data_IF_210302999030
#
_entry.id   IF_210302999030
#
_cell.length_a   1.000
_cell.length_b   1.000
_cell.length_c   1.000
_cell.angle_alpha   90.00
_cell.angle_beta   90.00
_cell.angle_gamma   90.00
#
_symmetry.space_group_name_H-M   'P 1'
#
loop_
_entity.id
_entity.type
_entity.pdbx_description
1 polymer ?
#
# COMPACT_ATOMS: atom_id res chain seq x y z
N UNK A 1 30.78 29.50 3.57
CA UNK A 1 30.91 28.43 4.01
C UNK A 1 29.39 27.46 3.59
N UNK A 2 28.04 28.07 3.33
CA UNK A 2 26.88 27.74 3.05
C UNK A 2 26.81 26.95 2.25
N UNK A 3 27.28 26.81 1.14
CA UNK A 3 27.01 25.52 -0.24
C UNK A 3 27.74 24.32 -0.15
N UNK A 4 28.28 24.12 0.78
CA UNK A 4 29.20 22.91 1.12
C UNK A 4 28.35 22.13 1.80
N UNK A 5 28.06 23.50 3.34
CA UNK A 5 27.60 22.89 4.04
C UNK A 5 25.80 22.00 3.85
N UNK A 6 25.01 22.84 2.89
CA UNK A 6 24.00 22.12 2.39
C UNK A 6 24.04 21.09 1.85
N UNK A 7 24.91 20.95 1.01
CA UNK A 7 25.51 19.76 0.00
C UNK A 7 25.54 18.78 1.10
N UNK A 8 26.26 18.85 2.01
CA UNK A 8 27.27 18.03 3.49
C UNK A 8 25.76 17.29 3.59
N UNK A 9 25.08 18.34 4.04
CA UNK A 9 23.39 17.94 4.81
C UNK A 9 22.68 16.96 3.84
N UNK A 10 22.52 17.64 2.71
CA UNK A 10 21.57 16.87 1.46
C UNK A 10 21.98 15.80 1.88
N UNK A 11 23.79 14.94 1.25
CA UNK A 11 23.45 13.66 1.06
C UNK A 11 23.94 12.97 2.50
N UNK A 12 23.40 13.15 3.56
CA UNK A 12 23.38 13.27 5.06
C UNK A 12 22.01 13.04 6.04
N UNK A 13 21.87 14.22 6.50
CA UNK A 13 20.69 14.16 7.81
C UNK A 13 19.47 14.25 6.94
N UNK A 14 19.68 15.02 5.43
CA UNK A 14 18.38 15.29 4.81
C UNK A 14 18.00 13.95 4.16
N UNK A 15 19.01 12.93 3.52
CA UNK A 15 18.33 11.66 2.76
C UNK A 15 17.95 10.67 4.05
N UNK A 16 18.66 10.85 5.40
CA UNK A 16 17.77 10.05 6.34
C UNK A 16 16.48 10.33 6.79
N UNK A 17 16.35 11.70 7.05
CA UNK A 17 14.90 12.50 7.06
C UNK A 17 13.74 12.11 5.69
N UNK A 18 14.62 11.73 4.84
CA UNK A 18 13.50 10.97 3.63
C UNK A 18 13.37 9.53 3.87
N UNK A 19 13.99 8.98 4.32
CA UNK A 19 14.08 7.74 4.33
C UNK A 19 13.15 7.32 6.00
N UNK A 20 13.35 8.43 6.51
CA UNK A 20 12.25 8.01 7.83
C UNK A 20 10.38 8.45 7.21
N UNK A 21 10.73 9.43 6.61
CA UNK A 21 9.53 10.25 5.84
C UNK A 21 8.87 8.95 5.24
N UNK A 22 9.51 8.43 4.51
CA UNK A 22 9.17 7.37 3.11
C UNK A 22 8.59 6.06 4.57
N UNK A 23 9.49 5.53 5.64
CA UNK A 23 8.93 4.81 6.40
C UNK A 23 7.84 5.02 7.03
N UNK A 24 7.78 6.48 7.54
CA UNK A 24 6.16 6.69 8.14
C UNK A 24 4.59 6.94 7.45
N UNK A 25 5.60 6.82 6.08
CA UNK A 25 4.26 6.91 4.72
C UNK A 25 3.88 5.33 4.96
N UNK A 26 4.82 4.52 4.76
CA UNK A 26 4.92 3.04 4.26
C UNK A 26 3.85 2.21 5.73
N UNK A 27 4.41 3.17 7.15
CA UNK A 27 3.37 3.12 8.16
C UNK A 27 2.36 3.51 8.34
N UNK A 28 1.83 4.32 7.93
CA UNK A 28 0.55 4.96 7.70
C UNK A 28 -0.04 3.91 6.34
N UNK A 29 0.33 3.57 5.47
CA UNK A 29 -0.41 3.24 4.59
C UNK A 29 -0.46 1.35 5.42
N UNK A 30 0.19 1.04 5.74
CA UNK A 30 -0.14 -0.16 6.64
C UNK A 30 -1.30 -0.20 7.48
N UNK A 31 -0.73 0.40 8.19
CA UNK A 31 -2.32 1.05 9.36
C UNK A 31 -3.77 1.51 8.51
N UNK A 32 -3.57 2.35 7.73
CA UNK A 32 -4.65 2.83 6.77
C UNK A 32 -5.30 1.48 5.81
N UNK A 33 -4.49 0.42 5.54
CA UNK A 33 -4.84 -0.25 4.73
C UNK A 33 -5.60 -1.29 6.14
N UNK A 34 -5.09 -1.07 7.48
CA UNK A 34 -5.55 -2.19 8.63
C UNK A 34 -5.46 -3.87 8.06
N UNK A 35 -3.90 -4.05 7.60
CA UNK A 35 -3.96 -5.16 7.18
C UNK A 35 -4.11 -6.37 8.23
N UNK A 36 -4.34 -5.89 9.42
CA UNK A 36 -4.49 -6.56 10.25
C UNK A 36 -6.21 -6.65 11.04
N UNK A 37 -6.64 -5.52 10.54
CA UNK A 37 -8.35 -5.70 10.41
C UNK A 37 -8.88 -6.21 9.24
N UNK A 38 -8.24 -6.29 8.41
CA UNK A 38 -8.69 -6.93 7.10
C UNK A 38 -8.62 -8.24 7.07
N UNK A 39 -6.97 -8.60 7.92
CA UNK A 39 -6.92 -10.01 7.69
C UNK A 39 -7.94 -10.37 8.33
N UNK A 40 -8.23 -9.44 10.07
CA UNK A 40 -9.10 -10.01 11.28
C UNK A 40 -10.84 -10.21 11.00
N UNK A 41 -10.59 -9.22 9.78
CA UNK A 41 -12.34 -9.50 9.18
C UNK A 41 -12.24 -10.97 8.27
N UNK A 42 -11.08 -11.19 7.66
CA UNK A 42 -10.92 -12.63 7.09
C UNK A 42 -10.65 -13.51 8.09
N UNK A 43 -10.37 -13.55 9.15
CA UNK A 43 -9.64 -14.23 10.35
C UNK A 43 -11.19 -14.54 11.59
N UNK A 44 -11.58 -13.65 11.47
CA UNK A 44 -13.06 -13.58 12.61
C UNK A 44 -13.93 -14.84 12.59
N UNK A 45 -13.70 -15.03 13.35
CA UNK A 45 -14.87 -16.73 13.60
C UNK A 45 -16.11 -16.30 13.37
N UNK A 46 -16.64 -16.83 12.28
CA UNK A 46 -17.98 -16.49 11.94
C UNK A 46 -19.13 -17.20 12.69
N UNK A 47 -18.45 -16.87 14.14
CA UNK A 47 -19.68 -17.37 15.73
C UNK A 47 -21.20 -17.20 15.67
N UNK A 48 -21.22 -16.31 14.63
CA UNK A 48 -23.15 -15.79 15.07
C UNK A 48 -23.72 -15.90 14.15
N UNK A 49 -23.70 -16.68 13.11
CA UNK A 49 -24.32 -17.10 12.15
C UNK A 49 -25.25 -18.88 12.36
N UNK A 50 -24.51 -19.27 13.75
CA UNK A 50 -24.73 -20.50 13.92
C UNK A 50 -24.98 -21.04 15.17
N UNK A 51 -26.03 -19.87 16.08
CA UNK A 51 -26.79 -20.04 17.34
C UNK A 51 -27.39 -20.87 16.90
N UNK A 52 -27.68 -21.80 16.85
CA UNK A 52 -28.33 -23.00 17.57
C UNK A 52 -30.17 -23.00 16.75
N UNK A 53 -29.84 -23.52 15.48
CA UNK A 53 -31.38 -24.32 15.32
C UNK A 53 -30.74 -25.87 15.29
N UNK A 54 -31.03 -27.25 16.40
CA UNK A 54 -30.94 -28.19 15.25
C UNK A 54 -32.02 -28.63 14.44
N UNK A 55 -31.43 -28.41 13.21
CA UNK A 55 -32.55 -28.53 12.14
C UNK A 55 -33.33 -30.14 12.60
N UNK A 56 -34.29 -30.17 13.11
CA UNK A 56 -35.32 -31.16 13.89
C UNK A 56 -35.74 -31.37 12.16
N UNK A 57 -35.31 -31.84 11.08
CA UNK A 57 -35.58 -32.04 9.70
C UNK A 57 -35.15 -33.55 8.93
N UNK A 58 -36.12 -33.55 7.70
CA UNK A 58 -35.26 -34.64 7.61
C UNK A 58 -34.02 -34.23 6.75
N UNK A 59 -34.12 -35.22 5.72
CA UNK A 59 -32.71 -35.39 4.80
C UNK A 59 -32.56 -34.35 4.06
N UNK A 60 -33.68 -33.77 3.31
CA UNK A 60 -33.61 -32.71 2.45
C UNK A 60 -33.50 -31.20 3.25
N UNK A 61 -34.02 -30.72 4.38
CA UNK A 61 -33.16 -29.68 5.22
C UNK A 61 -31.86 -29.61 5.26
N UNK A 62 -31.59 -30.96 5.71
CA UNK A 62 -29.82 -31.46 5.82
C UNK A 62 -29.27 -30.39 4.90
N UNK A 63 -29.59 -31.24 3.82
CA UNK A 63 -28.51 -30.83 2.11
C UNK A 63 -29.09 -29.46 2.25
N UNK A 64 -30.04 -28.81 1.66
CA UNK A 64 -30.33 -27.40 1.73
C UNK A 64 -29.77 -26.69 2.70
N UNK A 65 -29.57 -26.84 3.98
CA UNK A 65 -28.67 -25.97 5.52
C UNK A 65 -27.27 -25.92 4.63
N UNK A 66 -26.69 -27.44 4.20
CA UNK A 66 -24.94 -27.41 3.89
C UNK A 66 -24.85 -26.81 2.63
N UNK A 67 -25.79 -26.60 1.66
CA UNK A 67 -25.52 -25.31 0.24
C UNK A 67 -25.35 -24.20 0.87
N UNK A 68 -26.31 -23.80 1.41
CA UNK A 68 -26.55 -22.07 2.03
C UNK A 68 -25.13 -22.32 3.08
N UNK A 69 -24.49 -22.73 3.49
CA UNK A 69 -23.27 -22.69 4.32
C UNK A 69 -22.26 -22.87 3.43
N UNK A 70 -22.00 -23.96 2.08
CA UNK A 70 -21.80 -23.63 1.09
C UNK A 70 -21.12 -22.26 0.28
N UNK A 71 -22.40 -21.89 0.08
CA UNK A 71 -22.12 -20.61 -0.76
C UNK A 71 -22.35 -19.73 0.29
N UNK A 72 -22.56 -19.21 1.32
CA UNK A 72 -22.06 -18.33 2.45
C UNK A 72 -20.12 -18.54 2.53
N UNK A 73 -19.69 -19.71 2.57
CA UNK A 73 -18.23 -19.93 2.37
C UNK A 73 -17.65 -18.98 1.02
N UNK A 74 -18.21 -19.59 0.23
CA UNK A 74 -17.92 -19.15 -0.97
C UNK A 74 -17.55 -17.40 -1.22
N UNK A 75 -18.81 -17.09 -0.94
CA UNK A 75 -18.84 -15.18 -1.26
C UNK A 75 -18.00 -15.05 -0.20
N UNK A 76 -17.93 -14.96 1.31
CA UNK A 76 -17.07 -15.05 2.47
C UNK A 76 -15.44 -14.81 1.67
N UNK A 77 -14.97 -16.08 1.66
CA UNK A 77 -13.83 -16.07 0.79
C UNK A 77 -13.87 -15.05 -0.90
N UNK A 78 -14.14 -14.94 -1.88
CA UNK A 78 -14.39 -14.37 -2.27
C UNK A 78 -13.81 -13.04 -2.20
N UNK A 79 -15.08 -12.07 -1.50
CA UNK A 79 -14.69 -10.54 -0.72
C UNK A 79 -13.29 -10.72 -0.25
N UNK A 80 -13.11 -11.50 0.47
CA UNK A 80 -11.56 -11.69 1.38
C UNK A 80 -10.51 -11.14 0.49
N UNK A 81 -10.71 -13.06 -0.32
CA UNK A 81 -9.72 -12.61 -1.95
C UNK A 81 -9.50 -11.35 -2.17
N UNK A 82 -10.22 -10.67 -2.55
CA UNK A 82 -10.33 -9.30 -3.77
C UNK A 82 -9.55 -8.16 -2.39
N UNK A 83 -10.06 -8.30 -1.13
CA UNK A 83 -9.48 -7.31 -0.23
C UNK A 83 -7.84 -7.44 -0.33
N UNK A 84 -7.77 -8.67 0.16
CA UNK A 84 -5.64 -8.79 0.35
C UNK A 84 -4.78 -8.39 -1.25
N UNK A 85 -6.02 -9.01 -1.96
CA UNK A 85 -4.70 -8.26 -3.49
C UNK A 85 -4.84 -7.10 -3.78
N UNK A 86 -6.45 -6.33 -3.02
CA UNK A 86 -6.13 -4.83 -3.24
C UNK A 86 -5.52 -4.09 -2.34
N UNK A 87 -4.87 -4.76 -0.78
CA UNK A 87 -4.27 -4.33 0.04
C UNK A 87 -2.66 -4.21 -0.27
N UNK A 88 -2.51 -4.80 -0.45
CA UNK A 88 -1.34 -5.90 -1.24
C UNK A 88 -0.40 -5.19 -2.45
N UNK A 89 -1.58 -4.72 -3.53
CA UNK A 89 -0.95 -3.83 -4.45
C UNK A 89 -0.59 -2.55 -4.34
N UNK A 90 -1.70 -1.60 -2.91
CA UNK A 90 -1.38 -0.36 -2.67
C UNK A 90 0.03 -0.65 -1.95
N UNK A 91 -0.03 -1.10 -1.35
CA UNK A 91 1.76 -1.19 -0.62
C UNK A 91 2.69 -1.36 -1.99
N UNK A 92 2.29 -2.18 -2.77
CA UNK A 92 3.78 -2.89 -3.77
C UNK A 92 3.60 -1.02 -4.21
N UNK A 93 2.95 -0.36 -4.60
CA UNK A 93 2.75 1.05 -5.33
C UNK A 93 3.63 2.20 -3.99
N UNK A 94 3.13 1.73 -2.70
CA UNK A 94 3.75 2.81 -2.17
C UNK A 94 5.38 2.68 -1.79
N UNK A 95 5.77 1.51 -1.67
CA UNK A 95 7.20 0.35 -1.95
C UNK A 95 7.94 1.14 -2.81
N UNK A 96 7.43 0.96 -4.17
CA UNK A 96 7.63 1.74 -5.07
C UNK A 96 8.12 3.46 -5.51
N UNK A 97 6.87 3.62 -4.90
CA UNK A 97 7.10 5.24 -5.14
C UNK A 97 7.93 6.02 -4.04
N UNK A 98 7.75 4.95 -2.80
CA UNK A 98 9.05 5.49 -2.00
C UNK A 98 10.80 5.10 -2.12
N UNK A 99 10.67 3.86 -2.86
CA UNK A 99 12.21 3.49 -3.70
C UNK A 99 12.74 4.56 -4.67
N UNK A 100 11.31 5.08 -5.64
CA UNK A 100 11.96 6.10 -6.47
C UNK A 100 12.10 7.23 -6.09
N UNK A 101 11.60 7.80 -5.02
CA UNK A 101 11.40 9.32 -4.31
C UNK A 101 13.15 8.79 -3.83
N UNK A 102 13.32 7.90 -2.59
CA UNK A 102 15.05 7.65 -2.23
C UNK A 102 15.93 7.88 -3.54
N UNK A 103 15.87 7.03 -4.78
CA UNK A 103 16.29 7.30 -5.94
C UNK A 103 16.62 8.72 -6.24
N UNK A 104 15.61 9.64 -6.42
CA UNK A 104 15.90 10.52 -7.26
C UNK A 104 16.00 11.61 -5.95
N UNK A 105 16.13 11.75 -4.61
CA UNK A 105 16.68 12.74 -3.62
C UNK A 105 18.26 13.05 -4.08
N UNK A 106 18.99 12.14 -4.54
CA UNK A 106 20.34 12.69 -4.40
C UNK A 106 20.37 13.43 -6.13
N UNK A 107 19.43 13.16 -6.83
CA UNK A 107 20.18 14.29 -8.39
C UNK A 107 19.32 15.48 -7.96
N UNK A 108 18.40 15.87 -7.15
CA UNK A 108 17.61 17.11 -7.11
C UNK A 108 18.49 18.11 -7.21
N UNK A 109 19.82 18.01 -6.00
CA UNK A 109 20.75 19.44 -6.47
C UNK A 109 20.92 19.81 -7.52
N UNK A 110 21.35 18.77 -8.67
CA UNK A 110 21.71 18.59 -9.62
C UNK A 110 20.84 19.46 -10.56
N UNK A 111 19.61 18.87 -10.45
CA UNK A 111 18.96 19.47 -11.71
C UNK A 111 18.62 20.48 -12.11
N UNK A 112 18.58 22.17 -10.70
CA UNK A 112 18.78 22.90 -11.36
C UNK A 112 19.95 23.52 -12.64
N UNK A 113 21.33 23.09 -11.99
CA UNK A 113 22.45 23.47 -12.69
C UNK A 113 22.28 22.82 -14.13
N UNK A 114 22.40 21.62 -14.34
CA UNK A 114 21.47 20.69 -15.40
C UNK A 114 20.89 21.54 -16.26
N UNK A 115 19.55 22.40 -15.77
CA UNK A 115 18.90 23.08 -16.40
C UNK A 115 19.56 24.46 -16.97
N UNK A 116 20.21 25.14 -15.87
CA UNK A 116 21.14 26.31 -16.66
C UNK A 116 21.83 26.03 -17.56
N UNK A 117 22.79 24.67 -17.83
CA UNK A 117 23.58 24.50 -18.69
C UNK A 117 23.08 24.22 -20.17
N UNK A 118 21.98 23.51 -20.44
CA UNK A 118 20.62 23.49 -21.18
C UNK A 118 20.28 24.88 -21.68
N UNK A 119 20.01 25.85 -20.97
CA UNK A 119 19.44 26.87 -21.46
C UNK A 119 20.38 27.96 -21.94
N UNK A 120 21.67 27.72 -21.23
CA UNK A 120 22.84 28.34 -22.18
C UNK A 120 23.27 27.31 -23.59
N UNK A 121 22.77 26.15 -23.70
CA UNK A 121 23.37 25.26 -24.96
C UNK A 121 22.31 25.67 -25.55
N UNK A 122 21.18 26.58 -25.51
CA UNK A 122 20.39 27.15 -26.71
C UNK A 122 18.69 25.74 -26.60
N UNK A 123 18.89 24.76 -25.70
CA UNK A 123 17.94 24.14 -25.77
C UNK A 123 17.11 24.43 -24.82
N UNK A 124 15.96 25.01 -25.59
CA UNK A 124 14.75 25.22 -24.97
C UNK A 124 13.71 24.57 -25.24
N UNK A 125 12.85 23.98 -24.19
CA UNK A 125 12.09 22.39 -24.40
C UNK A 125 10.56 23.27 -25.10
N UNK A 126 10.29 24.58 -24.86
CA UNK A 126 9.53 25.37 -25.30
C UNK A 126 9.34 25.80 -26.66
N UNK A 127 9.88 25.62 -27.75
CA UNK A 127 9.63 26.05 -28.88
C UNK A 127 8.25 26.21 -29.09
N UNK A 128 7.27 27.33 -29.34
CA UNK A 128 5.96 27.86 -29.21
C UNK A 128 6.31 28.80 -30.37
#
# INVERSE_FOLDING_TARGET
>A
MLPLSLITWWYSAGWRDQAELCGSRLSRVSDRFSITLLLKSLLAPFRQISADEPARGGLDVKVRAWLDKLISRGIGAMIRSVLIISGAIMLLIEVILAGARLAVWPFLPILPIAGIVMTLGGWIPWQI
#
